data_IF_002241674602
#
_entry.id   IF_002241674602
#
_cell.length_a   1.000
_cell.length_b   1.000
_cell.length_c   1.000
_cell.angle_alpha   90.00
_cell.angle_beta   90.00
_cell.angle_gamma   90.00
#
_symmetry.space_group_name_H-M   'P 1'
#
loop_
_entity.id
_entity.type
_entity.pdbx_description
1 polymer ?
#
# COMPACT_ATOMS: atom_id res chain seq x y z
N UNK A 1 -42.15 55.62 24.46
CA UNK A 1 -41.22 54.93 23.81
C UNK A 1 -40.45 53.75 24.35
N UNK A 2 -40.39 52.79 24.56
CA UNK A 2 -39.51 52.16 25.14
C UNK A 2 -38.88 51.21 24.10
N UNK A 3 -37.41 51.37 24.14
CA UNK A 3 -36.83 50.54 23.60
C UNK A 3 -36.28 49.07 23.99
N UNK A 4 -36.68 47.89 23.69
CA UNK A 4 -35.52 46.82 24.46
C UNK A 4 -34.92 46.12 23.18
N UNK A 5 -33.73 46.68 24.08
CA UNK A 5 -32.32 45.88 23.45
C UNK A 5 -32.19 44.06 23.17
N UNK A 6 -32.24 43.53 22.70
CA UNK A 6 -32.02 41.80 22.29
C UNK A 6 -29.98 41.95 22.63
N UNK A 7 -30.07 41.33 23.46
CA UNK A 7 -28.61 40.43 23.75
C UNK A 7 -28.36 39.45 23.34
N UNK A 8 -27.08 39.38 22.05
CA UNK A 8 -26.93 38.18 21.26
C UNK A 8 -26.11 37.46 21.88
N UNK A 9 -26.34 36.35 22.66
CA UNK A 9 -25.38 35.30 23.49
C UNK A 9 -24.99 34.48 22.50
N UNK A 10 -23.37 34.44 21.74
CA UNK A 10 -22.35 33.98 21.18
C UNK A 10 -21.95 32.86 21.75
N UNK A 11 -22.44 31.86 21.93
CA UNK A 11 -22.22 30.58 22.50
C UNK A 11 -20.99 30.09 21.44
N UNK A 12 -19.83 30.34 21.73
CA UNK A 12 -18.31 29.90 21.50
C UNK A 12 -18.13 27.94 21.78
N UNK A 13 -18.98 27.22 20.24
CA UNK A 13 -18.72 26.11 19.91
C UNK A 13 -17.57 26.07 19.71
N UNK A 14 -16.23 25.27 20.54
CA UNK A 14 -15.12 24.89 20.80
C UNK A 14 -15.27 23.50 20.20
N UNK A 15 -14.95 23.53 18.43
CA UNK A 15 -15.19 22.53 17.77
C UNK A 15 -13.71 22.07 18.39
N UNK A 16 -13.61 21.01 18.92
CA UNK A 16 -12.23 20.24 18.92
C UNK A 16 -12.41 19.80 17.87
N UNK A 17 -11.48 20.20 16.83
CA UNK A 17 -10.72 19.58 15.08
C UNK A 17 -9.99 18.37 15.87
N UNK A 18 -10.30 16.83 15.83
CA UNK A 18 -9.41 16.06 15.33
C UNK A 18 -8.77 16.70 14.70
N UNK A 19 -7.34 16.61 14.58
CA UNK A 19 -5.75 16.47 14.66
C UNK A 19 -5.82 15.17 12.88
N UNK A 20 -6.40 16.48 12.15
CA UNK A 20 -6.45 15.53 11.17
C UNK A 20 -5.09 14.97 10.39
N UNK A 21 -4.84 13.76 10.48
CA UNK A 21 -3.84 13.05 10.12
C UNK A 21 -3.65 13.75 9.18
N UNK A 22 -2.30 14.10 8.44
CA UNK A 22 -2.44 14.28 7.01
C UNK A 22 -2.12 13.01 6.17
N UNK A 23 -3.63 12.54 5.63
CA UNK A 23 -3.82 11.04 4.42
C UNK A 23 -2.29 11.53 4.12
N UNK A 24 -0.86 10.43 4.16
CA UNK A 24 0.50 10.00 3.32
C UNK A 24 -0.14 9.24 2.57
N UNK A 25 -0.30 9.52 1.18
CA UNK A 25 -0.16 8.71 0.03
C UNK A 25 1.38 8.09 0.21
N UNK A 26 0.94 6.91 -0.47
CA UNK A 26 2.64 5.56 -0.43
C UNK A 26 2.65 5.31 -1.71
N UNK A 27 3.48 5.92 -2.88
CA UNK A 27 3.33 5.34 -3.90
C UNK A 27 4.15 3.55 -3.72
N UNK A 28 3.47 2.72 -4.27
CA UNK A 28 4.00 1.45 -4.18
C UNK A 28 4.31 1.22 -5.43
N UNK A 29 5.30 0.20 -6.11
CA UNK A 29 5.62 -0.25 -6.96
C UNK A 29 5.41 -1.92 -6.56
N UNK A 30 4.74 -2.55 -7.35
CA UNK A 30 4.60 -4.12 -7.38
C UNK A 30 5.87 -5.06 -8.31
N UNK A 31 6.52 -5.52 -7.91
CA UNK A 31 7.29 -6.52 -8.24
C UNK A 31 6.12 -8.27 -8.26
N UNK A 32 6.53 -8.40 -9.90
CA UNK A 32 5.62 -9.84 -9.23
C UNK A 32 6.50 -11.08 -10.19
N UNK A 33 6.89 -11.96 -9.46
CA UNK A 33 8.03 -13.29 -9.89
C UNK A 33 7.07 -13.69 -10.99
N UNK A 34 8.13 -14.25 -12.00
CA UNK A 34 7.20 -15.68 -13.18
C UNK A 34 6.69 -16.13 -12.76
N UNK A 35 6.51 -17.03 -11.13
CA UNK A 35 5.79 -17.60 -10.86
C UNK A 35 4.64 -17.30 -10.76
N UNK A 36 4.49 -16.26 -9.81
CA UNK A 36 3.01 -15.12 -9.59
C UNK A 36 2.19 -14.80 -10.75
N UNK A 37 3.15 -14.14 -11.88
CA UNK A 37 2.63 -13.80 -12.87
C UNK A 37 2.35 -14.73 -13.85
N UNK A 38 2.11 -16.14 -13.71
CA UNK A 38 1.99 -16.98 -14.30
C UNK A 38 -0.20 -17.53 -14.22
N UNK A 39 -0.34 -17.03 -13.05
CA UNK A 39 -1.91 -16.94 -12.61
C UNK A 39 -2.66 -15.62 -13.65
N UNK A 40 -3.77 -15.89 -14.19
CA UNK A 40 -4.27 -15.38 -15.22
C UNK A 40 -4.99 -14.32 -13.79
N UNK A 41 -5.05 -12.56 -14.07
CA UNK A 41 -5.35 -11.76 -13.31
C UNK A 41 -4.60 -11.20 -12.32
N UNK A 42 -3.61 -11.59 -12.13
CA UNK A 42 -2.19 -11.64 -11.08
C UNK A 42 -2.32 -9.88 -10.79
N UNK A 43 -2.56 -9.18 -11.57
CA UNK A 43 -2.45 -7.68 -11.95
C UNK A 43 -3.70 -6.96 -11.06
N UNK A 44 -5.00 -7.42 -11.09
CA UNK A 44 -6.23 -7.35 -10.23
C UNK A 44 -6.11 -7.97 -8.66
N UNK A 45 -5.59 -9.09 -8.51
CA UNK A 45 -4.95 -9.87 -7.14
C UNK A 45 -3.79 -8.84 -6.23
N UNK A 46 -3.04 -8.51 -6.98
CA UNK A 46 -2.22 -7.63 -6.40
C UNK A 46 -2.54 -6.60 -6.21
N UNK A 47 -3.39 -5.70 -6.81
CA UNK A 47 -4.26 -4.59 -6.80
C UNK A 47 -4.93 -4.28 -5.37
N UNK A 48 -5.47 -5.81 -5.29
CA UNK A 48 -6.57 -6.33 -4.35
C UNK A 48 -6.10 -6.40 -2.65
N UNK A 49 -4.98 -7.01 -3.01
CA UNK A 49 -3.83 -7.11 -1.32
C UNK A 49 -3.60 -5.69 -1.13
N UNK A 50 -2.94 -5.15 -2.00
CA UNK A 50 -2.49 -3.43 -1.83
C UNK A 50 -3.87 -2.56 -1.09
N UNK A 51 -4.76 -2.50 -1.80
CA UNK A 51 -5.77 -2.41 -1.76
C UNK A 51 -6.52 -2.42 -0.06
N UNK A 52 -6.15 -3.76 0.11
CA UNK A 52 -7.09 -4.57 1.53
C UNK A 52 -5.68 -3.88 2.68
N UNK A 53 -4.74 -4.10 2.19
CA UNK A 53 -3.73 -3.76 3.25
C UNK A 53 -3.70 -1.81 3.66
N UNK A 54 -4.34 -1.41 2.45
CA UNK A 54 -4.30 0.42 2.70
C UNK A 54 -5.55 0.42 3.56
N UNK A 55 -6.56 -0.26 3.48
CA UNK A 55 -7.65 -0.46 4.28
C UNK A 55 -7.53 -0.62 5.91
N UNK A 56 -6.65 -1.43 5.92
CA UNK A 56 -5.88 -1.67 7.55
C UNK A 56 -5.25 -0.42 7.89
N UNK A 57 -4.17 0.40 6.84
CA UNK A 57 -3.47 1.15 7.42
C UNK A 57 -4.65 2.67 7.44
N UNK A 58 -5.53 2.74 6.71
CA UNK A 58 -6.33 4.06 6.34
C UNK A 58 -6.08 4.68 8.01
N UNK A 59 -7.08 3.77 8.95
CA UNK A 59 -6.74 4.04 10.27
C UNK A 59 -5.27 5.46 10.81
N UNK A 60 -4.11 4.81 10.60
CA UNK A 60 -3.15 5.66 10.61
C UNK A 60 -2.76 6.94 9.80
N UNK A 61 -3.84 7.31 8.98
CA UNK A 61 -3.83 8.16 7.81
C UNK A 61 -2.54 7.77 6.75
N UNK A 62 -2.57 6.50 6.74
CA UNK A 62 -1.69 5.74 5.43
C UNK A 62 -2.47 5.39 4.11
N UNK A 63 -2.53 5.76 3.30
CA UNK A 63 -2.66 5.40 1.62
C UNK A 63 -1.60 4.61 0.50
N UNK A 64 -2.11 3.22 0.06
CA UNK A 64 -1.30 3.24 -0.74
C UNK A 64 -1.89 3.60 -2.43
N UNK A 65 -0.89 3.68 -3.70
CA UNK A 65 -1.56 3.86 -4.44
C UNK A 65 -0.56 2.89 -5.46
N UNK A 66 -0.84 1.98 -6.06
CA UNK A 66 0.03 1.18 -7.23
C UNK A 66 0.58 2.01 -8.26
N UNK A 67 1.22 2.18 -8.17
CA UNK A 67 1.72 3.16 -9.35
C UNK A 67 2.96 2.22 -10.24
N UNK A 68 3.24 1.64 -10.27
CA UNK A 68 3.93 0.94 -11.74
C UNK A 68 4.00 -0.84 -11.19
N UNK A 69 3.50 -1.60 -11.86
CA UNK A 69 4.29 -2.83 -12.00
C UNK A 69 5.55 -3.17 -12.73
N UNK A 70 6.32 -3.78 -12.17
CA UNK A 70 7.71 -4.42 -12.10
C UNK A 70 7.86 -5.64 -12.00
N UNK A 71 7.68 -6.76 -13.81
CA UNK A 71 8.28 -7.80 -14.03
C UNK A 71 9.67 -8.13 -13.14
N UNK A 72 10.00 -8.92 -12.40
CA UNK A 72 11.09 -9.99 -11.69
C UNK A 72 11.29 -11.09 -11.84
N UNK A 73 12.66 -11.60 -12.26
CA UNK A 73 12.79 -12.88 -12.61
C UNK A 73 13.29 -13.27 -11.53
N UNK A 74 12.34 -14.01 -10.40
CA UNK A 74 13.15 -14.50 -9.21
C UNK A 74 13.86 -15.80 -9.83
N UNK A 75 15.04 -16.63 -8.78
CA UNK A 75 15.69 -17.47 -8.95
C UNK A 75 15.21 -18.10 -7.53
N UNK A 76 15.24 -17.38 -6.87
CA UNK A 76 14.92 -17.55 -5.07
C UNK A 76 14.00 -18.31 -4.68
N UNK A 77 14.23 -19.18 -4.09
CA UNK A 77 12.63 -20.26 -3.37
C UNK A 77 11.65 -19.41 -2.90
N UNK A 78 10.65 -20.21 -3.28
CA UNK A 78 9.30 -18.85 -2.28
C UNK A 78 9.30 -18.83 -0.82
N UNK A 79 9.82 -20.14 -0.48
CA UNK A 79 10.18 -20.04 1.14
C UNK A 79 10.99 -19.30 2.00
N UNK A 80 12.33 -18.95 1.35
CA UNK A 80 13.15 -18.06 1.61
C UNK A 80 13.29 -16.66 1.66
N UNK A 81 12.87 -15.81 2.54
CA UNK A 81 12.16 -14.37 2.46
C UNK A 81 13.14 -13.91 2.39
N UNK A 82 14.71 -14.12 2.93
CA UNK A 82 15.65 -13.10 3.19
C UNK A 82 16.16 -13.58 1.59
N UNK A 83 16.14 -14.35 1.10
CA UNK A 83 16.71 -14.48 -0.32
C UNK A 83 16.54 -13.81 -1.29
N UNK A 84 14.89 -13.69 -1.53
CA UNK A 84 13.72 -12.90 -2.37
C UNK A 84 14.24 -11.69 -1.99
N UNK A 85 13.74 -10.86 -0.79
CA UNK A 85 14.19 -9.80 -0.04
C UNK A 85 15.89 -9.28 -0.93
N UNK A 86 17.18 -9.82 -0.67
CA UNK A 86 18.14 -9.56 -1.13
C UNK A 86 17.82 -9.32 -2.72
N UNK A 87 17.44 -10.14 -3.47
CA UNK A 87 17.65 -10.45 -4.80
C UNK A 87 16.36 -9.34 -5.12
N UNK A 88 14.93 -8.97 -5.00
CA UNK A 88 14.59 -7.88 -4.91
C UNK A 88 15.20 -6.48 -4.70
N UNK A 89 15.95 -6.21 -3.58
CA UNK A 89 16.75 -5.23 -3.75
C UNK A 89 17.63 -4.99 -4.47
N UNK A 90 18.39 -5.74 -5.01
CA UNK A 90 19.30 -5.76 -6.03
C UNK A 90 19.00 -5.23 -7.11
N UNK A 91 17.82 -6.30 -7.85
CA UNK A 91 17.66 -6.19 -9.49
C UNK A 91 16.31 -5.37 -9.57
N UNK A 92 15.08 -4.98 -8.09
CA UNK A 92 14.17 -4.19 -9.25
C UNK A 92 14.58 -2.59 -8.66
N UNK A 93 14.50 -1.92 -9.33
CA UNK A 93 14.60 -0.75 -9.90
C UNK A 93 13.32 -0.04 -10.38
N UNK A 94 13.23 0.94 -9.23
CA UNK A 94 11.49 1.75 -9.44
C UNK A 94 11.89 3.21 -9.67
N UNK A 95 10.64 3.52 -10.45
CA UNK A 95 10.71 5.10 -10.90
C UNK A 95 9.52 6.22 -10.19
N UNK A 96 10.58 5.96 -9.14
CA UNK A 96 10.04 6.78 -7.96
C UNK A 96 9.01 6.69 -6.95
N UNK A 97 8.68 5.71 -6.96
CA UNK A 97 8.07 4.62 -5.83
C UNK A 97 8.68 4.67 -4.73
N UNK A 98 8.09 5.11 -3.45
CA UNK A 98 8.66 4.96 -2.09
C UNK A 98 8.64 3.43 -1.40
N UNK A 99 7.57 2.64 -1.86
CA UNK A 99 7.82 1.12 -1.36
C UNK A 99 7.84 0.57 -2.54
N UNK A 100 8.53 -1.09 -2.50
CA UNK A 100 8.14 -1.93 -3.21
C UNK A 100 7.75 -2.85 -2.48
N UNK A 101 6.98 -3.72 -2.98
CA UNK A 101 5.83 -5.12 -2.70
C UNK A 101 6.14 -6.25 -3.60
N UNK A 102 6.91 -7.14 -3.48
CA UNK A 102 7.20 -8.43 -3.47
C UNK A 102 6.10 -9.43 -3.72
N UNK A 103 5.31 -9.91 -4.97
CA UNK A 103 4.60 -10.83 -5.04
C UNK A 103 5.59 -12.11 -5.54
N UNK A 104 5.78 -13.11 -4.84
CA UNK A 104 6.18 -14.54 -5.27
C UNK A 104 5.52 -15.03 -5.09
N UNK A 105 5.43 -16.64 -6.42
CA UNK A 105 4.47 -17.59 -6.58
C UNK A 105 4.74 -19.12 -5.71
N UNK A 106 4.33 -19.77 -5.73
CA UNK A 106 5.28 -21.03 -5.33
C UNK A 106 5.57 -21.67 -6.39
N UNK A 107 7.06 -21.56 -6.35
CA UNK A 107 7.54 -23.29 -7.17
C UNK A 107 7.02 -24.15 -6.63
N UNK A 108 6.30 -24.96 -7.41
CA UNK A 108 6.03 -26.22 -7.11
C UNK A 108 7.79 -27.05 -7.15
N UNK A 109 8.05 -27.37 -6.50
CA UNK A 109 9.45 -27.83 -6.05
C UNK A 109 9.72 -28.78 -7.15
N UNK A 110 10.47 -28.36 -7.92
CA UNK A 110 11.67 -28.87 -9.19
C UNK A 110 12.60 -29.77 -8.18
N UNK A 111 12.19 -31.15 -7.23
CA UNK A 111 13.11 -31.25 -6.14
C UNK A 111 12.65 -32.65 -5.63
N UNK A 112 12.63 -33.81 -6.62
CA UNK A 112 13.41 -35.68 -6.79
C UNK A 112 12.67 -35.72 -7.86
N UNK A 113 13.63 -35.88 -8.98
CA UNK A 113 13.29 -36.77 -10.22
C UNK A 113 15.05 -37.13 -10.12
#
# INVERSE_FOLDING_TARGET
MKSTRWGIVIALLLTVTPRAWADRLVRVAVAADDDFRANSGWREQAESEIQAAGEAFGEFGISFRVTEFVDWDSNSPDHDLAALQNEMSAEVVTAGAELVIGFAGARAGRGNR
#
